data_IF_439182392278
#
_entry.id   IF_439182392278
#
_cell.length_a   1.000
_cell.length_b   1.000
_cell.length_c   1.000
_cell.angle_alpha   90.00
_cell.angle_beta   90.00
_cell.angle_gamma   90.00
#
_symmetry.space_group_name_H-M   'P 1'
#
loop_
_entity.id
_entity.type
_entity.pdbx_description
1 polymer ?
#
# COMPACT_ATOMS: atom_id res chain seq x y z
N UNK A 1 158.57 -87.35 -1.11
CA UNK A 1 159.09 -87.91 -0.63
C UNK A 1 159.67 -88.16 -2.29
N UNK A 2 160.93 -88.83 -1.83
CA UNK A 2 162.49 -88.44 -2.90
C UNK A 2 161.70 -89.63 -4.63
N UNK A 3 162.74 -89.49 -4.94
CA UNK A 3 163.18 -89.98 -6.36
C UNK A 3 162.76 -90.71 -7.29
N UNK A 4 163.12 -91.08 -8.14
CA UNK A 4 163.73 -90.55 -9.78
C UNK A 4 164.80 -92.01 -10.13
N UNK A 5 164.86 -91.95 -12.01
CA UNK A 5 165.54 -92.86 -12.30
C UNK A 5 164.90 -93.58 -13.32
N UNK A 6 165.61 -94.53 -14.15
CA UNK A 6 165.24 -93.99 -15.81
C UNK A 6 165.47 -95.21 -16.56
N UNK A 7 165.49 -95.11 -17.84
CA UNK A 7 165.85 -95.77 -18.90
C UNK A 7 166.09 -95.17 -20.27
N UNK A 8 166.70 -95.25 -21.51
CA UNK A 8 166.46 -94.55 -22.49
C UNK A 8 166.87 -96.09 -23.54
N UNK A 9 165.81 -96.05 -24.52
CA UNK A 9 166.65 -96.32 -25.78
C UNK A 9 165.46 -96.79 -26.95
N UNK A 10 165.80 -96.35 -28.50
CA UNK A 10 165.29 -96.37 -29.68
C UNK A 10 163.72 -95.44 -29.90
N UNK A 11 163.60 -94.78 -31.53
CA UNK A 11 164.14 -95.42 -33.00
C UNK A 11 163.06 -96.00 -33.96
N UNK A 12 162.02 -95.78 -34.50
CA UNK A 12 162.53 -95.36 -35.90
C UNK A 12 161.21 -94.81 -36.87
N UNK A 13 161.34 -94.24 -38.01
CA UNK A 13 160.79 -93.64 -39.00
C UNK A 13 159.74 -94.45 -39.47
N UNK A 14 159.39 -93.60 -40.86
CA UNK A 14 158.48 -93.46 -42.52
C UNK A 14 157.20 -94.47 -42.04
N UNK A 15 156.29 -94.59 -43.07
CA UNK A 15 155.84 -93.47 -43.68
C UNK A 15 154.60 -93.54 -44.74
N UNK A 16 153.79 -93.15 -45.53
CA UNK A 16 152.79 -92.70 -46.29
C UNK A 16 151.34 -93.32 -46.35
N UNK A 17 150.31 -92.57 -47.25
CA UNK A 17 149.41 -92.93 -48.10
C UNK A 17 147.70 -91.63 -47.39
N UNK A 18 147.42 -91.05 -48.04
CA UNK A 18 146.63 -90.73 -49.07
C UNK A 18 144.98 -91.15 -49.30
N UNK A 19 144.01 -89.97 -49.52
CA UNK A 19 143.43 -89.50 -49.53
C UNK A 19 141.99 -90.49 -49.34
N UNK A 20 141.09 -90.04 -48.57
CA UNK A 20 139.77 -90.68 -48.50
C UNK A 20 138.65 -90.16 -49.95
N UNK A 21 137.79 -91.36 -50.49
CA UNK A 21 137.12 -91.08 -51.84
C UNK A 21 136.48 -90.27 -51.81
N UNK A 22 136.02 -89.69 -52.99
CA UNK A 22 134.53 -88.58 -53.38
C UNK A 22 133.18 -89.59 -52.86
N UNK A 23 133.05 -90.81 -52.77
CA UNK A 23 131.99 -91.04 -51.96
C UNK A 23 131.32 -90.36 -50.81
N UNK A 24 132.63 -90.53 -49.82
CA UNK A 24 132.30 -90.13 -48.54
C UNK A 24 131.61 -88.42 -48.23
N UNK A 25 132.63 -87.79 -49.64
CA UNK A 25 132.08 -86.28 -49.63
C UNK A 25 130.93 -86.30 -50.38
N UNK A 26 129.94 -87.20 -51.34
CA UNK A 26 128.76 -86.92 -51.70
C UNK A 26 127.74 -87.23 -50.81
N UNK A 27 128.11 -88.13 -49.95
CA UNK A 27 127.51 -88.61 -49.00
C UNK A 27 127.11 -87.67 -48.18
N UNK A 28 127.86 -87.18 -47.26
CA UNK A 28 128.01 -85.87 -46.67
C UNK A 28 126.83 -84.41 -47.60
N UNK A 29 127.32 -84.21 -48.92
CA UNK A 29 127.16 -83.18 -49.32
C UNK A 29 124.97 -83.28 -49.63
N UNK A 30 125.20 -84.75 -49.41
CA UNK A 30 123.46 -84.98 -49.97
C UNK A 30 123.02 -85.46 -48.52
N UNK A 31 123.33 -85.91 -47.22
CA UNK A 31 122.82 -85.67 -46.12
C UNK A 31 122.78 -84.03 -45.44
N UNK A 32 123.52 -82.99 -45.91
CA UNK A 32 123.41 -81.76 -45.76
C UNK A 32 122.04 -81.38 -46.69
N UNK A 33 122.34 -81.74 -47.77
CA UNK A 33 121.24 -81.47 -48.81
C UNK A 33 119.64 -81.56 -48.29
N UNK A 34 119.87 -82.97 -47.82
CA UNK A 34 118.72 -83.56 -47.06
C UNK A 34 118.11 -83.18 -45.96
N UNK A 35 119.02 -82.70 -45.14
CA UNK A 35 119.11 -82.05 -43.69
C UNK A 35 118.04 -80.57 -44.00
N UNK A 36 118.69 -79.59 -44.97
CA UNK A 36 118.20 -78.35 -45.24
C UNK A 36 117.01 -78.26 -46.12
N UNK A 37 117.04 -79.50 -47.52
CA UNK A 37 115.63 -79.35 -47.57
C UNK A 37 114.40 -79.98 -46.72
N UNK A 38 115.05 -81.14 -45.51
CA UNK A 38 113.70 -81.45 -44.41
C UNK A 38 113.73 -80.27 -43.71
N UNK A 39 114.47 -78.94 -43.26
CA UNK A 39 114.53 -78.14 -42.66
C UNK A 39 113.32 -77.20 -43.67
N UNK A 40 114.11 -77.09 -44.92
CA UNK A 40 113.12 -75.89 -45.91
C UNK A 40 111.75 -76.53 -46.01
N UNK A 41 111.33 -77.95 -45.85
CA UNK A 41 109.73 -78.11 -45.97
C UNK A 41 109.17 -78.15 -44.98
N UNK A 42 109.81 -78.31 -43.64
CA UNK A 42 109.11 -77.81 -42.16
C UNK A 42 108.71 -76.72 -42.38
N UNK A 43 110.07 -75.35 -42.31
CA UNK A 43 109.64 -74.15 -42.48
C UNK A 43 108.34 -73.59 -43.56
N UNK A 44 108.58 -74.25 -44.49
CA UNK A 44 107.36 -73.98 -45.39
C UNK A 44 105.98 -74.73 -44.98
N UNK A 45 106.16 -75.78 -44.03
CA UNK A 45 104.42 -75.79 -43.36
C UNK A 45 104.28 -75.24 -42.59
N UNK A 46 105.04 -74.48 -41.74
CA UNK A 46 105.06 -73.41 -40.50
C UNK A 46 104.64 -72.74 -41.40
N UNK A 47 104.99 -71.87 -42.56
CA UNK A 47 104.61 -70.50 -43.00
C UNK A 47 103.29 -70.60 -44.04
N UNK A 48 102.77 -71.97 -44.24
CA UNK A 48 101.39 -72.05 -44.89
C UNK A 48 100.88 -72.11 -43.68
N UNK A 49 100.99 -73.00 -42.79
CA UNK A 49 99.79 -72.85 -41.71
C UNK A 49 99.85 -71.41 -40.88
N UNK A 50 101.13 -70.73 -40.71
CA UNK A 50 100.98 -69.56 -40.48
C UNK A 50 99.75 -68.46 -41.27
N UNK A 51 100.34 -68.73 -42.71
CA UNK A 51 99.35 -68.30 -43.57
C UNK A 51 97.66 -68.29 -43.63
N UNK A 52 97.43 -69.84 -43.37
CA UNK A 52 96.47 -70.46 -43.43
C UNK A 52 95.92 -69.94 -41.92
N UNK A 53 96.56 -69.85 -40.76
CA UNK A 53 95.84 -69.21 -39.65
C UNK A 53 95.79 -67.42 -40.03
N UNK A 54 96.02 -67.00 -40.79
CA UNK A 54 96.34 -65.48 -40.56
C UNK A 54 95.03 -65.31 -41.56
N UNK A 55 94.85 -65.73 -42.83
CA UNK A 55 93.38 -65.81 -43.54
C UNK A 55 92.24 -66.09 -42.83
N UNK A 56 92.44 -67.38 -42.01
CA UNK A 56 91.52 -67.82 -41.32
C UNK A 56 90.76 -66.53 -40.32
N UNK A 57 92.15 -65.52 -39.60
CA UNK A 57 91.84 -65.04 -38.88
C UNK A 57 91.36 -63.51 -39.61
N UNK A 58 91.87 -63.31 -40.53
CA UNK A 58 91.43 -62.36 -41.31
C UNK A 58 89.82 -62.66 -41.95
N UNK A 59 89.44 -63.90 -42.51
CA UNK A 59 87.41 -64.05 -42.93
C UNK A 59 86.70 -63.82 -41.29
N UNK A 60 87.57 -64.71 -40.24
CA UNK A 60 86.45 -63.60 -38.87
C UNK A 60 86.64 -62.90 -38.46
N UNK A 61 87.79 -61.98 -38.76
CA UNK A 61 87.42 -60.33 -38.85
C UNK A 61 86.70 -59.53 -39.28
N UNK A 62 86.60 -60.06 -40.74
CA UNK A 62 85.93 -59.80 -41.73
C UNK A 62 84.23 -60.15 -41.29
N UNK A 63 83.85 -61.17 -41.39
CA UNK A 63 82.45 -62.04 -40.79
C UNK A 63 82.32 -61.11 -39.50
N UNK A 64 82.96 -60.54 -38.28
CA UNK A 64 82.92 -59.94 -37.32
C UNK A 64 82.86 -59.09 -37.76
N UNK A 65 83.36 -57.58 -39.08
CA UNK A 65 83.18 -56.74 -38.97
C UNK A 65 81.84 -56.55 -39.79
N UNK A 66 81.01 -57.47 -40.38
CA UNK A 66 80.16 -57.36 -41.43
C UNK A 66 78.83 -57.52 -40.64
N UNK A 67 78.72 -58.36 -39.14
CA UNK A 67 77.79 -58.69 -38.46
C UNK A 67 77.55 -57.36 -37.37
N UNK A 68 78.94 -57.14 -37.06
CA UNK A 68 78.81 -55.36 -36.49
C UNK A 68 78.16 -54.22 -37.09
N UNK A 69 78.69 -54.46 -38.05
CA UNK A 69 78.19 -53.10 -39.17
C UNK A 69 76.60 -53.60 -39.50
N UNK A 70 75.73 -54.80 -40.06
CA UNK A 70 74.60 -54.92 -39.84
C UNK A 70 73.81 -54.77 -38.23
N UNK A 71 74.60 -55.05 -36.83
CA UNK A 71 74.01 -54.61 -36.11
C UNK A 71 73.88 -53.27 -35.36
N UNK A 72 75.12 -52.48 -36.04
CA UNK A 72 74.99 -50.74 -36.13
C UNK A 72 73.77 -50.59 -36.93
N UNK A 73 73.75 -50.75 -38.23
CA UNK A 73 73.05 -50.28 -38.89
C UNK A 73 71.15 -50.29 -38.12
N UNK A 74 70.84 -51.72 -37.39
CA UNK A 74 69.61 -51.87 -37.31
C UNK A 74 69.25 -51.06 -35.60
N UNK A 75 70.78 -50.75 -34.97
CA UNK A 75 70.93 -50.32 -33.81
C UNK A 75 70.44 -48.84 -34.02
N UNK A 76 71.09 -48.51 -35.23
CA UNK A 76 70.85 -46.85 -35.56
C UNK A 76 69.49 -46.30 -36.52
N UNK A 77 68.60 -47.57 -37.16
CA UNK A 77 67.26 -47.36 -37.32
C UNK A 77 66.73 -47.71 -36.32
N UNK A 78 66.80 -48.56 -35.07
CA UNK A 78 65.45 -48.07 -33.80
C UNK A 78 66.27 -46.81 -33.16
N UNK A 79 67.17 -46.65 -32.96
CA UNK A 79 67.68 -45.47 -32.78
C UNK A 79 66.73 -44.40 -33.25
N UNK A 80 66.59 -43.65 -34.65
CA UNK A 80 65.97 -43.20 -35.37
C UNK A 80 64.20 -43.03 -35.24
N UNK A 81 63.87 -44.82 -35.05
CA UNK A 81 63.05 -44.66 -34.75
C UNK A 81 62.18 -44.33 -33.68
N UNK A 82 62.92 -44.42 -32.66
CA UNK A 82 62.73 -44.47 -31.22
C UNK A 82 62.52 -42.85 -30.81
N UNK A 83 63.42 -41.66 -31.58
CA UNK A 83 63.71 -40.48 -31.74
C UNK A 83 62.55 -40.14 -32.08
N UNK A 84 61.69 -40.56 -33.49
CA UNK A 84 60.49 -40.15 -33.75
C UNK A 84 59.32 -40.67 -33.09
N UNK A 85 59.35 -41.48 -32.29
CA UNK A 85 58.43 -41.63 -31.15
C UNK A 85 58.14 -40.63 -30.36
N UNK A 86 59.53 -40.34 -29.74
CA UNK A 86 59.35 -39.35 -28.67
C UNK A 86 59.24 -38.50 -29.28
N UNK A 87 59.62 -37.47 -30.94
CA UNK A 87 59.06 -36.22 -31.34
C UNK A 87 57.49 -36.38 -31.01
N UNK A 88 57.15 -37.30 -31.84
CA UNK A 88 55.88 -37.57 -31.44
C UNK A 88 54.55 -37.63 -30.26
N UNK A 89 55.45 -38.19 -29.30
CA UNK A 89 54.87 -37.92 -28.09
C UNK A 89 55.20 -36.92 -27.43
N UNK A 90 56.08 -36.07 -27.53
CA UNK A 90 56.55 -34.43 -27.41
C UNK A 90 55.69 -33.99 -27.77
N UNK A 91 55.12 -33.59 -29.12
CA UNK A 91 54.02 -32.74 -30.10
C UNK A 91 52.44 -33.19 -29.04
N UNK A 92 52.51 -34.32 -29.07
CA UNK A 92 51.03 -34.90 -28.37
C UNK A 92 50.81 -34.38 -27.02
N UNK A 93 51.78 -34.58 -25.80
CA UNK A 93 52.27 -33.66 -24.96
C UNK A 93 51.87 -31.84 -24.80
N UNK A 94 52.44 -31.68 -25.90
CA UNK A 94 52.26 -30.05 -25.86
C UNK A 94 50.68 -29.87 -26.01
N UNK A 95 50.19 -30.83 -27.21
CA UNK A 95 48.69 -30.53 -27.53
C UNK A 95 48.13 -30.46 -26.76
N UNK A 96 48.47 -32.08 -25.74
CA UNK A 96 47.46 -31.59 -24.13
C UNK A 96 47.18 -30.90 -23.16
N UNK A 97 48.59 -30.53 -22.90
CA UNK A 97 49.12 -29.55 -21.97
C UNK A 97 48.38 -28.18 -22.54
N UNK A 98 48.21 -27.48 -23.95
CA UNK A 98 47.67 -26.51 -24.39
C UNK A 98 46.16 -26.76 -24.13
N UNK A 99 45.40 -27.77 -24.05
CA UNK A 99 44.07 -28.14 -24.06
C UNK A 99 43.75 -28.42 -22.58
N UNK A 100 44.91 -28.61 -21.92
CA UNK A 100 44.30 -28.55 -20.16
C UNK A 100 44.67 -26.87 -19.74
N UNK A 101 45.41 -26.60 -20.29
CA UNK A 101 45.47 -24.89 -20.10
C UNK A 101 44.17 -24.17 -20.96
N UNK A 102 43.47 -24.11 -21.64
CA UNK A 102 42.69 -23.69 -21.90
C UNK A 102 41.19 -24.14 -21.43
N UNK A 103 41.10 -25.54 -20.68
CA UNK A 103 39.94 -26.07 -20.19
C UNK A 103 40.36 -25.15 -18.96
N UNK A 104 41.33 -25.22 -18.55
CA UNK A 104 41.29 -24.34 -17.11
C UNK A 104 40.97 -23.12 -17.40
N UNK A 105 40.83 -22.24 -17.97
CA UNK A 105 40.71 -21.31 -18.31
C UNK A 105 39.01 -20.93 -18.52
N UNK A 106 38.64 -21.99 -18.71
CA UNK A 106 37.36 -21.77 -19.03
C UNK A 106 36.51 -21.84 -17.93
N UNK A 107 36.97 -23.03 -17.26
CA UNK A 107 36.55 -23.44 -15.82
C UNK A 107 36.67 -22.05 -14.87
N UNK A 108 37.88 -21.68 -14.48
CA UNK A 108 37.90 -20.26 -14.21
C UNK A 108 37.04 -19.10 -14.50
N UNK A 109 36.44 -19.10 -15.65
CA UNK A 109 35.59 -17.93 -16.19
C UNK A 109 34.52 -18.67 -15.23
N UNK A 110 34.06 -20.09 -15.60
CA UNK A 110 32.81 -20.37 -15.06
C UNK A 110 32.77 -20.02 -13.85
N UNK A 111 33.60 -20.48 -12.85
CA UNK A 111 33.36 -20.33 -11.82
C UNK A 111 33.16 -18.39 -10.96
N UNK A 112 33.93 -18.13 -11.60
CA UNK A 112 33.81 -16.42 -11.84
C UNK A 112 32.39 -16.36 -12.00
N UNK A 113 31.59 -16.68 -13.12
CA UNK A 113 29.81 -16.18 -13.46
C UNK A 113 29.35 -17.28 -12.47
N UNK A 114 29.58 -18.24 -11.59
CA UNK A 114 29.06 -19.08 -10.76
C UNK A 114 28.82 -18.04 -9.45
N UNK A 115 29.78 -17.32 -9.39
CA UNK A 115 29.95 -16.67 -7.68
C UNK A 115 29.10 -15.39 -8.33
N UNK A 116 29.19 -14.74 -9.34
CA UNK A 116 28.27 -13.31 -9.92
C UNK A 116 26.48 -13.99 -9.79
N UNK A 117 26.12 -15.22 -10.32
CA UNK A 117 24.97 -15.65 -10.18
C UNK A 117 24.72 -15.94 -8.86
N UNK A 118 25.33 -16.67 -7.94
CA UNK A 118 25.03 -16.95 -6.57
C UNK A 118 24.98 -15.70 -5.78
N UNK A 119 25.71 -13.92 -6.10
CA UNK A 119 25.66 -12.85 -5.19
C UNK A 119 24.28 -12.30 -5.98
N UNK A 120 23.99 -12.28 -7.18
CA UNK A 120 22.32 -11.99 -7.78
C UNK A 120 21.11 -12.84 -7.22
N UNK A 121 21.91 -13.93 -6.80
CA UNK A 121 20.67 -14.63 -6.43
C UNK A 121 20.31 -14.70 -5.18
N UNK A 122 21.53 -14.23 -3.92
CA UNK A 122 21.16 -13.87 -2.53
C UNK A 122 20.45 -12.49 -2.68
N UNK A 123 21.21 -11.32 -3.26
CA UNK A 123 20.37 -10.04 -3.67
C UNK A 123 18.53 -10.14 -4.05
N UNK A 124 18.66 -11.01 -4.99
CA UNK A 124 17.10 -11.38 -5.47
C UNK A 124 16.26 -11.98 -4.19
N UNK A 125 16.59 -12.47 -3.70
CA UNK A 125 16.36 -13.46 -2.17
C UNK A 125 16.00 -12.29 -1.38
N UNK A 126 16.95 -11.04 -1.09
CA UNK A 126 16.75 -10.42 0.14
C UNK A 126 15.93 -9.52 -0.40
N UNK A 127 16.05 -9.10 -1.72
CA UNK A 127 14.60 -7.87 -2.40
C UNK A 127 13.31 -8.87 -1.90
N UNK A 128 13.02 -9.73 -2.36
CA UNK A 128 12.04 -10.70 -2.25
C UNK A 128 11.18 -10.67 -0.47
N UNK A 129 12.58 -10.66 0.04
CA UNK A 129 11.83 -11.19 1.42
C UNK A 129 11.28 -9.46 2.12
N UNK A 130 12.31 -8.51 1.19
CA UNK A 130 11.66 -6.94 1.82
C UNK A 130 10.39 -6.78 1.13
N UNK A 131 9.70 -7.51 -0.26
CA UNK A 131 8.49 -7.11 -0.82
C UNK A 131 7.37 -7.69 0.20
N UNK A 132 7.84 -8.94 -0.05
CA UNK A 132 6.81 -9.92 1.18
C UNK A 132 6.27 -9.27 2.58
N UNK A 133 7.76 -8.14 3.22
CA UNK A 133 7.38 -7.85 4.42
C UNK A 133 6.59 -6.60 3.95
N UNK A 134 6.59 -5.68 3.13
CA UNK A 134 5.52 -4.49 2.74
C UNK A 134 4.16 -4.93 2.16
N UNK A 135 4.30 -5.93 1.49
CA UNK A 135 3.03 -6.77 0.97
C UNK A 135 2.23 -7.00 1.97
N UNK A 136 2.98 -7.19 3.23
CA UNK A 136 2.33 -7.87 4.71
C UNK A 136 1.99 -6.75 5.30
N UNK A 137 2.42 -5.45 5.42
CA UNK A 137 2.75 -4.01 5.91
C UNK A 137 1.33 -3.28 5.47
N UNK A 138 1.67 -3.27 4.07
CA UNK A 138 0.24 -2.53 3.22
C UNK A 138 -0.97 -3.56 3.37
N UNK A 139 -1.09 -4.73 3.73
CA UNK A 139 -2.29 -5.82 4.22
C UNK A 139 -2.41 -5.56 5.41
N UNK A 140 -2.09 -5.00 6.29
CA UNK A 140 -2.65 -4.71 7.91
C UNK A 140 -3.02 -3.75 7.53
N UNK A 141 -2.81 -2.46 6.82
CA UNK A 141 -3.30 -1.65 6.52
C UNK A 141 -4.11 -1.31 5.91
N UNK A 142 -4.50 -1.82 4.94
CA UNK A 142 -5.43 -1.93 4.50
C UNK A 142 -6.73 -3.06 5.48
N UNK A 143 -6.85 -3.67 5.98
CA UNK A 143 -7.69 -4.59 7.03
C UNK A 143 -7.78 -3.10 8.02
N UNK A 144 -6.82 -2.51 8.52
CA UNK A 144 -7.41 -1.75 9.33
C UNK A 144 -8.36 -0.39 8.62
N UNK A 145 -7.74 0.07 7.42
CA UNK A 145 -8.91 1.02 7.17
C UNK A 145 -9.87 0.01 6.61
N UNK A 146 -10.51 -0.73 6.46
CA UNK A 146 -11.70 -1.74 6.14
C UNK A 146 -12.29 -1.55 7.23
N UNK A 147 -11.74 -1.92 8.52
CA UNK A 147 -12.19 -1.80 9.95
C UNK A 147 -13.08 0.25 10.33
N UNK A 148 -11.92 0.70 9.95
CA UNK A 148 -12.25 2.17 10.12
C UNK A 148 -13.13 2.51 9.71
N UNK A 149 -13.30 2.37 7.81
CA UNK A 149 -14.48 2.03 7.41
C UNK A 149 -15.78 1.64 7.39
N UNK A 150 -15.69 0.63 8.16
CA UNK A 150 -16.88 -0.07 9.12
C UNK A 150 -17.55 0.82 9.90
N UNK A 151 -16.44 0.99 10.69
CA UNK A 151 -16.98 1.81 12.16
C UNK A 151 -17.58 3.09 11.85
N UNK A 152 -16.69 3.85 10.75
CA UNK A 152 -17.40 4.97 9.98
C UNK A 152 -19.14 4.90 9.50
N UNK A 153 -19.25 3.81 8.76
CA UNK A 153 -20.54 3.60 8.44
C UNK A 153 -21.88 2.98 9.23
N UNK A 154 -21.21 2.38 10.39
CA UNK A 154 -22.17 2.48 11.78
C UNK A 154 -22.21 3.77 12.29
N UNK A 155 -21.34 4.67 12.93
CA UNK A 155 -21.53 5.96 12.89
C UNK A 155 -22.40 6.97 12.32
N UNK A 156 -22.33 6.85 10.81
CA UNK A 156 -23.42 7.60 9.80
C UNK A 156 -24.90 7.39 10.21
N UNK A 157 -25.03 5.78 9.99
CA UNK A 157 -26.23 5.45 9.85
C UNK A 157 -27.06 5.62 11.90
N UNK A 158 -26.23 5.45 12.81
CA UNK A 158 -26.37 5.97 14.01
C UNK A 158 -26.74 7.80 14.00
N UNK A 159 -25.80 8.46 13.16
CA UNK A 159 -26.33 9.99 13.51
C UNK A 159 -27.30 10.38 12.96
N UNK A 160 -27.95 9.65 11.31
CA UNK A 160 -28.67 9.68 10.38
C UNK A 160 -30.08 9.17 11.57
N UNK A 161 -30.35 8.17 12.32
CA UNK A 161 -30.92 7.85 13.19
C UNK A 161 -31.66 9.21 13.68
N UNK A 162 -30.17 9.70 15.03
CA UNK A 162 -30.71 10.83 15.72
C UNK A 162 -30.99 12.04 15.25
N UNK A 163 -30.49 11.99 14.10
CA UNK A 163 -31.29 13.12 13.01
C UNK A 163 -33.31 13.34 12.95
N UNK A 164 -33.09 11.85 12.41
CA UNK A 164 -34.68 11.47 12.27
C UNK A 164 -35.28 11.70 13.57
N UNK A 165 -34.87 10.93 14.87
CA UNK A 165 -35.49 11.27 16.18
C UNK A 165 -35.48 13.02 16.44
N UNK A 166 -34.72 13.46 16.25
CA UNK A 166 -34.71 14.88 16.54
C UNK A 166 -36.06 15.69 15.53
N UNK A 167 -35.82 15.62 14.05
CA UNK A 167 -36.65 16.01 13.78
C UNK A 167 -38.22 15.39 14.25
N UNK A 168 -38.55 14.42 14.57
CA UNK A 168 -39.97 13.69 14.96
C UNK A 168 -40.06 14.76 16.25
N UNK A 169 -39.11 14.61 17.18
CA UNK A 169 -39.19 15.85 18.56
C UNK A 169 -39.38 17.08 18.21
N UNK A 170 -38.90 17.74 16.86
CA UNK A 170 -39.16 18.94 16.43
C UNK A 170 -40.70 18.86 15.95
N UNK A 171 -41.11 18.26 15.47
CA UNK A 171 -42.48 17.94 14.83
C UNK A 171 -43.65 18.29 15.95
N UNK A 172 -43.19 17.26 17.12
CA UNK A 172 -43.77 17.25 18.05
C UNK A 172 -44.21 18.44 19.19
N UNK A 173 -43.30 18.77 19.24
CA UNK A 173 -42.97 20.32 20.14
C UNK A 173 -43.35 21.43 19.51
N UNK A 174 -43.37 21.06 17.83
CA UNK A 174 -44.12 22.48 17.17
C UNK A 174 -45.91 22.40 17.35
N UNK A 175 -46.02 21.17 17.27
CA UNK A 175 -47.70 20.64 17.54
C UNK A 175 -48.20 21.25 18.80
N UNK A 176 -47.56 20.86 19.98
CA UNK A 176 -48.03 20.98 20.80
C UNK A 176 -47.83 22.34 21.73
N UNK A 177 -46.32 23.57 20.81
CA UNK A 177 -46.29 24.76 21.18
C UNK A 177 -47.75 25.09 20.52
N UNK A 178 -48.09 24.99 19.40
CA UNK A 178 -49.47 25.25 18.69
C UNK A 178 -50.34 25.25 19.26
N UNK A 179 -50.75 23.94 19.60
CA UNK A 179 -51.96 23.72 21.03
C UNK A 179 -52.08 24.63 21.97
N UNK A 180 -50.74 24.71 22.71
CA UNK A 180 -50.81 25.62 23.64
C UNK A 180 -51.18 27.27 23.49
N UNK A 181 -50.49 28.20 22.28
CA UNK A 181 -50.86 29.23 21.34
C UNK A 181 -52.36 29.02 21.08
N UNK A 182 -53.14 27.93 20.85
CA UNK A 182 -54.22 28.00 20.49
C UNK A 182 -55.74 28.38 21.89
N UNK A 183 -54.85 27.57 22.93
CA UNK A 183 -55.25 27.54 24.53
C UNK A 183 -55.13 29.18 24.84
N UNK A 184 -53.84 29.56 24.79
CA UNK A 184 -53.59 31.15 25.19
C UNK A 184 -54.91 32.16 24.74
N UNK A 185 -54.98 31.62 23.24
CA UNK A 185 -55.75 32.88 22.83
C UNK A 185 -57.84 32.92 23.00
N UNK A 186 -57.89 31.16 23.38
CA UNK A 186 -58.79 31.26 23.70
C UNK A 186 -59.26 31.88 25.65
N UNK A 187 -58.44 31.89 26.11
CA UNK A 187 -58.21 32.17 27.72
C UNK A 187 -58.37 33.54 27.30
N UNK A 188 -57.62 34.42 26.34
CA UNK A 188 -57.60 35.50 25.92
C UNK A 188 -58.79 36.39 25.79
N UNK A 189 -59.77 35.37 24.95
CA UNK A 189 -60.78 35.58 24.43
C UNK A 189 -61.78 35.43 25.72
N UNK A 190 -62.12 34.59 26.45
CA UNK A 190 -62.81 34.36 27.43
C UNK A 190 -62.66 35.28 28.67
N UNK A 191 -61.56 35.73 28.76
CA UNK A 191 -60.99 36.96 30.09
C UNK A 191 -61.97 38.91 29.21
N UNK A 192 -61.45 38.38 28.10
CA UNK A 192 -61.93 39.50 27.31
C UNK A 192 -63.90 39.98 27.69
N UNK A 193 -63.94 38.62 27.28
CA UNK A 193 -65.96 38.39 27.66
C UNK A 193 -66.49 38.83 29.01
N UNK A 194 -65.21 38.20 30.24
CA UNK A 194 -65.96 38.32 31.42
C UNK A 194 -65.48 39.59 31.90
N UNK A 195 -64.32 40.02 31.28
CA UNK A 195 -64.10 41.65 31.86
C UNK A 195 -65.53 42.63 31.29
N UNK A 196 -65.88 41.94 30.22
CA UNK A 196 -67.20 43.06 29.86
C UNK A 196 -68.54 42.63 30.47
N UNK A 197 -68.45 41.60 31.14
CA UNK A 197 -69.32 41.14 31.67
C UNK A 197 -69.23 41.70 33.24
N UNK A 198 -67.86 41.94 33.71
CA UNK A 198 -67.91 42.39 35.41
C UNK A 198 -67.91 44.08 35.35
N UNK A 199 -67.53 44.93 34.04
CA UNK A 199 -67.56 46.17 33.99
C UNK A 199 -69.55 46.68 33.89
N UNK A 200 -70.51 45.78 33.53
CA UNK A 200 -71.41 45.33 33.39
C UNK A 200 -71.90 45.75 34.82
N UNK A 201 -71.26 44.63 35.33
CA UNK A 201 -72.15 44.84 36.90
C UNK A 201 -71.69 45.70 38.02
N UNK A 202 -70.27 46.20 37.79
CA UNK A 202 -70.17 46.92 38.32
C UNK A 202 -70.48 48.63 37.97
N UNK A 203 -71.15 48.71 37.30
CA UNK A 203 -71.33 50.37 37.20
C UNK A 203 -72.19 50.55 38.43
N UNK A 204 -71.98 52.08 38.76
CA UNK A 204 -72.55 52.55 39.60
C UNK A 204 -73.87 53.02 39.55
N UNK A 205 -74.70 52.89 40.51
CA UNK A 205 -76.14 53.08 40.43
C UNK A 205 -76.76 54.34 39.40
N UNK A 206 -77.40 54.09 38.15
CA UNK A 206 -77.93 55.54 37.81
C UNK A 206 -78.64 56.54 38.49
N UNK A 207 -77.97 57.42 38.28
CA UNK A 207 -78.14 59.03 39.22
C UNK A 207 -78.79 59.33 38.35
N UNK A 208 -79.65 60.78 38.88
CA UNK A 208 -79.89 62.18 38.75
C UNK A 208 -78.98 63.46 39.34
N UNK A 209 -77.88 63.09 40.45
CA UNK A 209 -77.14 64.01 41.03
C UNK A 209 -76.01 64.62 39.66
N UNK A 210 -76.32 65.65 39.67
CA UNK A 210 -75.16 66.70 38.40
C UNK A 210 -75.29 66.42 36.88
N UNK A 211 -76.57 65.87 36.32
CA UNK A 211 -76.88 65.36 35.58
C UNK A 211 -78.26 66.17 34.48
N UNK A 212 -78.09 66.69 33.42
CA UNK A 212 -79.04 67.31 32.75
C UNK A 212 -80.30 66.42 32.44
N UNK A 213 -81.35 66.72 33.31
CA UNK A 213 -82.69 65.70 33.53
C UNK A 213 -83.51 66.08 32.74
N UNK A 214 -84.01 65.74 31.83
CA UNK A 214 -85.24 66.15 30.53
C UNK A 214 -86.63 64.80 30.83
N UNK A 215 -87.72 65.37 30.50
CA UNK A 215 -88.69 64.18 31.28
C UNK A 215 -89.60 64.05 29.64
N UNK A 216 -89.73 62.73 29.34
CA UNK A 216 -90.81 62.05 28.39
C UNK A 216 -91.70 61.59 29.09
N UNK A 217 -92.84 62.22 28.65
CA UNK A 217 -94.31 61.08 29.26
C UNK A 217 -94.76 60.92 27.92
N UNK A 218 -95.24 59.54 28.05
CA UNK A 218 -95.94 58.70 27.10
C UNK A 218 -96.99 58.06 27.42
N UNK A 219 -98.44 58.28 26.38
CA UNK A 219 -99.83 57.59 26.89
C UNK A 219 -100.30 58.03 25.70
N UNK A 220 -101.62 56.88 25.92
CA UNK A 220 -101.95 56.80 24.69
C UNK A 220 -103.70 56.81 25.06
N UNK A 221 -104.19 58.10 24.27
CA UNK A 221 -105.56 59.03 24.73
C UNK A 221 -106.83 58.74 23.40
N UNK A 222 -107.35 57.55 23.72
CA UNK A 222 -109.04 57.48 22.49
C UNK A 222 -107.93 57.10 21.22
N UNK A 223 -107.23 55.90 21.60
CA UNK A 223 -106.71 55.46 20.19
C UNK A 223 -105.52 56.34 19.42
N UNK A 224 -105.07 57.43 20.30
CA UNK A 224 -104.22 57.72 19.40
C UNK A 224 -102.79 58.35 20.49
N UNK A 225 -101.12 57.92 20.17
CA UNK A 225 -100.15 57.83 21.16
C UNK A 225 -99.77 59.18 21.04
N UNK A 226 -100.24 59.94 22.02
CA UNK A 226 -99.31 61.06 22.49
C UNK A 226 -98.03 61.40 23.41
N UNK A 227 -96.93 61.77 23.03
CA UNK A 227 -95.48 62.21 24.00
C UNK A 227 -95.46 63.20 24.03
N UNK A 228 -95.18 63.74 25.54
CA UNK A 228 -94.77 64.85 26.01
C UNK A 228 -93.44 65.02 26.02
N UNK A 229 -92.99 66.47 25.66
CA UNK A 229 -91.51 66.50 26.72
C UNK A 229 -91.21 67.36 27.05
N UNK A 230 -90.82 67.52 28.47
CA UNK A 230 -90.01 68.49 29.21
C UNK A 230 -88.46 68.63 29.18
N UNK A 231 -88.09 70.07 28.40
CA UNK A 231 -86.73 70.26 28.68
C UNK A 231 -86.38 70.52 30.55
N UNK A 232 -84.54 70.53 30.94
CA UNK A 232 -84.47 71.14 32.03
C UNK A 232 -84.92 72.58 32.69
N UNK A 233 -85.38 73.13 31.56
CA UNK A 233 -85.65 74.33 31.96
C UNK A 233 -87.06 74.97 31.66
N UNK A 234 -87.40 74.42 31.46
CA UNK A 234 -89.01 74.27 31.03
C UNK A 234 -89.99 74.00 32.60
N UNK A 235 -91.10 74.80 32.35
CA UNK A 235 -91.60 74.60 33.82
C UNK A 235 -92.87 72.96 33.28
N UNK A 236 -93.51 73.37 31.83
CA UNK A 236 -94.68 73.00 31.47
C UNK A 236 -93.87 71.97 30.33
N UNK A 237 -95.16 70.49 30.26
CA UNK A 237 -94.87 69.66 29.29
C UNK A 237 -95.20 70.18 27.88
N UNK A 238 -94.74 69.99 26.69
CA UNK A 238 -94.98 69.97 25.39
C UNK A 238 -95.47 68.93 24.70
N UNK A 239 -96.59 68.80 23.84
CA UNK A 239 -96.69 67.74 23.45
C UNK A 239 -95.93 67.35 21.35
N UNK A 240 -95.14 66.56 21.56
CA UNK A 240 -94.29 66.45 20.62
C UNK A 240 -94.67 65.33 19.61
N UNK A 241 -94.51 65.13 18.45
CA UNK A 241 -94.14 64.11 17.48
C UNK A 241 -93.04 62.79 17.85
N UNK A 242 -92.81 61.82 17.21
CA UNK A 242 -91.71 60.77 17.88
C UNK A 242 -91.06 61.23 16.94
N UNK A 243 -90.88 61.82 16.08
CA UNK A 243 -89.67 62.29 15.45
C UNK A 243 -88.78 63.68 15.60
N UNK A 244 -90.23 64.36 16.50
CA UNK A 244 -89.70 65.97 16.98
C UNK A 244 -88.89 65.30 18.36
N UNK A 245 -89.52 64.30 18.77
CA UNK A 245 -88.95 64.12 20.32
C UNK A 245 -87.44 63.02 20.18
N UNK A 246 -86.98 62.57 19.04
CA UNK A 246 -85.46 61.85 18.66
C UNK A 246 -84.84 63.30 18.32
N UNK A 247 -84.86 63.81 17.24
CA UNK A 247 -84.46 65.19 16.71
C UNK A 247 -83.99 66.04 18.18
N UNK A 248 -85.04 66.47 18.72
CA UNK A 248 -84.21 67.21 20.33
C UNK A 248 -83.31 66.55 21.16
N UNK A 249 -84.12 65.01 21.38
CA UNK A 249 -82.93 64.23 22.15
C UNK A 249 -81.38 64.32 21.34
N UNK A 250 -81.23 64.33 20.34
CA UNK A 250 -80.34 63.81 19.58
C UNK A 250 -79.26 65.07 20.07
N UNK A 251 -80.10 66.45 19.68
CA UNK A 251 -79.14 67.81 19.89
C UNK A 251 -78.91 67.89 21.19
N UNK A 252 -79.59 67.57 22.48
CA UNK A 252 -79.08 67.18 23.88
C UNK A 252 -78.30 66.43 24.13
N UNK A 253 -77.98 65.26 23.35
CA UNK A 253 -77.10 64.10 23.30
C UNK A 253 -75.51 64.48 23.05
N UNK A 254 -75.84 65.44 21.87
CA UNK A 254 -74.76 66.27 21.13
C UNK A 254 -74.20 67.08 21.98
N UNK A 255 -75.25 68.05 23.16
CA UNK A 255 -74.66 69.06 23.82
C UNK A 255 -74.43 68.42 25.57
N UNK A 256 -74.88 67.57 25.53
CA UNK A 256 -74.32 66.58 26.82
C UNK A 256 -74.34 65.18 26.74
N UNK A 257 -73.35 64.95 26.19
CA UNK A 257 -73.31 63.17 25.50
C UNK A 257 -72.67 62.55 26.91
N UNK A 258 -71.88 63.10 28.15
CA UNK A 258 -72.08 62.24 29.44
C UNK A 258 -72.85 62.17 30.18
N UNK A 259 -73.63 63.53 29.76
CA UNK A 259 -74.46 63.90 31.12
C UNK A 259 -76.13 63.99 30.88
N UNK A 260 -76.66 63.76 29.90
CA UNK A 260 -78.08 63.28 29.51
C UNK A 260 -78.90 62.51 30.43
N UNK A 261 -79.79 63.01 31.30
CA UNK A 261 -80.58 61.90 32.08
C UNK A 261 -82.02 61.40 31.36
N UNK A 262 -82.21 60.77 31.34
CA UNK A 262 -83.60 60.47 30.33
C UNK A 262 -84.78 59.96 31.51
N UNK A 263 -86.06 61.15 32.03
CA UNK A 263 -86.59 60.78 33.09
C UNK A 263 -88.43 59.94 32.37
N UNK A 264 -88.17 59.17 32.09
CA UNK A 264 -88.98 58.87 31.00
C UNK A 264 -90.70 58.62 32.50
N UNK A 265 -91.74 59.01 32.15
CA UNK A 265 -92.90 58.67 32.84
C UNK A 265 -94.05 58.06 32.05
N UNK A 266 -94.48 57.12 32.70
CA UNK A 266 -95.48 56.47 32.09
C UNK A 266 -96.41 56.18 33.26
N UNK A 267 -97.83 57.19 32.78
CA UNK A 267 -98.86 56.84 34.02
C UNK A 267 -99.84 56.03 33.99
N UNK A 268 -100.36 55.38 35.27
CA UNK A 268 -100.93 54.02 35.45
C UNK A 268 -102.17 54.13 34.35
N UNK A 269 -102.76 54.96 33.77
CA UNK A 269 -103.40 54.72 32.79
C UNK A 269 -103.65 55.36 31.52
N UNK A 270 -101.98 55.32 31.11
CA UNK A 270 -101.48 55.49 30.05
C UNK A 270 -101.80 54.56 28.60
N UNK A 271 -102.80 53.73 28.64
CA UNK A 271 -103.47 53.21 27.34
C UNK A 271 -102.32 52.43 26.90
N UNK A 272 -101.51 52.07 27.31
CA UNK A 272 -99.79 51.33 26.78
C UNK A 272 -100.23 50.46 27.07
N UNK A 273 -99.61 48.93 25.84
CA UNK A 273 -99.16 47.53 26.44
C UNK A 273 -98.08 47.77 27.33
N UNK A 274 -97.68 46.72 27.67
CA UNK A 274 -96.26 46.81 28.21
C UNK A 274 -95.09 46.34 27.32
N UNK A 275 -95.40 46.07 26.37
CA UNK A 275 -93.81 45.95 25.85
C UNK A 275 -93.79 47.16 24.21
N UNK A 276 -94.97 47.85 24.26
CA UNK A 276 -95.09 49.48 23.46
C UNK A 276 -94.17 50.24 24.74
N UNK A 277 -94.83 50.18 25.83
CA UNK A 277 -93.89 51.24 27.36
C UNK A 277 -92.31 50.31 27.01
N UNK A 278 -92.19 49.44 27.20
CA UNK A 278 -90.50 49.04 27.51
C UNK A 278 -90.05 48.97 26.31
N UNK A 279 -90.61 48.73 25.20
CA UNK A 279 -89.55 49.30 23.58
C UNK A 279 -89.15 50.83 22.86
N UNK A 280 -90.18 51.58 23.64
CA UNK A 280 -90.41 52.90 23.41
C UNK A 280 -89.20 53.52 24.65
N UNK A 281 -89.37 52.94 26.04
CA UNK A 281 -88.39 53.25 26.89
C UNK A 281 -86.96 52.71 26.53
N UNK A 282 -86.71 51.36 26.29
CA UNK A 282 -85.26 50.78 25.62
C UNK A 282 -84.75 51.62 24.50
N UNK A 283 -85.08 52.23 23.44
CA UNK A 283 -84.88 52.39 22.65
C UNK A 283 -84.72 54.47 23.28
N UNK A 284 -85.25 54.71 23.99
CA UNK A 284 -84.83 56.22 24.41
C UNK A 284 -83.75 56.24 25.31
N UNK A 285 -83.72 55.15 26.23
CA UNK A 285 -82.42 55.11 27.18
C UNK A 285 -81.29 54.44 26.70
N UNK A 286 -81.46 53.36 25.58
CA UNK A 286 -80.09 52.92 24.95
C UNK A 286 -79.46 53.71 24.28
N UNK A 287 -79.96 54.74 23.34
CA UNK A 287 -79.48 55.95 22.23
C UNK A 287 -79.30 57.44 23.41
N UNK A 288 -79.71 57.57 23.85
CA UNK A 288 -79.99 59.05 24.57
C UNK A 288 -79.18 59.44 25.93
N UNK A 289 -79.55 57.99 27.20
CA UNK A 289 -79.69 58.31 28.73
C UNK A 289 -77.69 57.68 28.70
N UNK A 290 -76.98 58.47 29.47
CA UNK A 290 -76.19 58.50 29.85
C UNK A 290 -75.42 57.10 30.66
N UNK A 291 -76.35 56.91 31.16
CA UNK A 291 -76.09 55.39 32.00
C UNK A 291 -75.91 53.82 30.93
N UNK A 292 -76.94 54.15 29.78
CA UNK A 292 -76.85 53.07 28.88
C UNK A 292 -76.26 53.10 27.70
N UNK A 293 -75.34 54.49 28.02
CA UNK A 293 -74.25 54.09 26.86
C UNK A 293 -73.35 53.22 26.87
N UNK A 294 -72.63 52.51 25.63
CA UNK A 294 -71.25 51.92 25.87
C UNK A 294 -70.35 52.60 26.63
N UNK A 295 -69.80 51.89 27.61
CA UNK A 295 -68.62 52.75 27.93
C UNK A 295 -67.29 53.16 27.16
N UNK A 296 -67.41 54.23 26.10
CA UNK A 296 -65.77 54.69 25.78
C UNK A 296 -65.00 54.58 26.50
N UNK A 297 -64.08 53.47 26.19
CA UNK A 297 -62.22 53.63 26.50
C UNK A 297 -61.84 54.71 26.32
N UNK A 298 -62.31 55.45 26.26
CA UNK A 298 -61.06 56.93 26.42
C UNK A 298 -61.53 57.51 28.04
N UNK A 299 -60.34 56.43 28.31
CA UNK A 299 -59.87 56.72 29.97
C UNK A 299 -58.96 55.75 30.47
N UNK A 300 -58.06 55.28 29.68
CA UNK A 300 -56.81 54.71 30.40
C UNK A 300 -55.86 54.41 29.44
N UNK A 301 -55.54 55.86 29.04
CA UNK A 301 -54.55 56.64 28.44
C UNK A 301 -53.91 57.01 29.91
N UNK A 302 -53.23 56.63 31.28
CA UNK A 302 -52.85 57.49 32.16
C UNK A 302 -51.97 56.56 33.13
N UNK A 303 -51.06 56.07 32.78
CA UNK A 303 -49.89 55.40 33.44
C UNK A 303 -49.51 54.14 32.80
#
# INVERSE_FOLDING_TARGET
MNNEFVDLRRGHLNSESFWPSFTDIMMVVVIIFLLTSMLLMVRNWELLDQLRNSMAAELQAEKIIDVTSQENATLEEQLAQAQNEISMLRMQLMQVNEQASMLNMELENKDRQIVIVLSDNDQLKNANSRHEQQIAALSSQVSAMEENLSQLNIDVEQKKQDIQDKQQKIIIITQERDSQSRRLSALEDDFGSLKVKYDKLIRPARTTKGRYVVSVNYERIKGNARIRFKDSDDSNYTTVSKKQLHSKLQKLKKKYPNDLYIKIVIPKESGLTYNEAWTFMKSLLNKYDYYYQPISEETSSAQ
#
